data_IF_786578811007
#
_entry.id   IF_786578811007
#
_cell.length_a   1.000
_cell.length_b   1.000
_cell.length_c   1.000
_cell.angle_alpha   90.00
_cell.angle_beta   90.00
_cell.angle_gamma   90.00
#
_symmetry.space_group_name_H-M   'P 1'
#
loop_
_entity.id
_entity.type
_entity.pdbx_description
1 polymer ?
#
# COMPACT_ATOMS: atom_id res chain seq x y z
N UNK A 1 -18.09 -12.65 -14.68
CA UNK A 1 -17.32 -13.90 -14.84
C UNK A 1 -16.66 -13.68 -14.08
N UNK A 2 -15.57 -14.50 -13.40
CA UNK A 2 -14.51 -14.16 -12.39
C UNK A 2 -13.48 -13.10 -13.45
N UNK A 3 -12.96 -13.23 -14.79
CA UNK A 3 -12.00 -12.57 -15.49
C UNK A 3 -12.38 -11.31 -14.98
N UNK A 4 -13.27 -10.20 -14.62
CA UNK A 4 -13.56 -9.57 -15.24
C UNK A 4 -13.25 -8.66 -14.16
N UNK A 5 -13.55 -9.42 -13.06
CA UNK A 5 -13.20 -8.93 -11.56
C UNK A 5 -11.48 -8.58 -11.23
N UNK A 6 -10.92 -9.47 -12.07
CA UNK A 6 -9.67 -9.71 -11.63
C UNK A 6 -9.11 -8.35 -12.42
N UNK A 7 -9.53 -8.03 -13.65
CA UNK A 7 -9.05 -7.17 -14.89
C UNK A 7 -9.59 -5.63 -13.60
N UNK A 8 -10.77 -5.70 -12.93
CA UNK A 8 -10.99 -4.28 -12.30
C UNK A 8 -9.80 -4.27 -11.21
N UNK A 9 -9.71 -5.24 -10.45
CA UNK A 9 -8.89 -5.15 -9.20
C UNK A 9 -7.55 -4.37 -9.62
N UNK A 10 -7.29 -4.93 -11.19
CA UNK A 10 -6.02 -4.92 -11.38
C UNK A 10 -5.74 -3.33 -11.27
N UNK A 11 -6.84 -2.71 -12.56
CA UNK A 11 -6.58 -1.35 -12.95
C UNK A 11 -7.10 -0.44 -11.37
N UNK A 12 -7.82 -1.01 -10.55
CA UNK A 12 -7.67 -0.06 -8.97
C UNK A 12 -6.92 -0.12 -8.74
N UNK A 13 -5.77 -1.31 -8.58
CA UNK A 13 -4.33 -1.65 -8.09
C UNK A 13 -3.26 -0.37 -8.60
N UNK A 14 -3.17 -0.89 -9.99
CA UNK A 14 -2.08 0.29 -10.61
C UNK A 14 -2.85 1.90 -10.52
N UNK A 15 -4.42 2.54 -10.79
CA UNK A 15 -4.66 3.51 -10.11
C UNK A 15 -3.91 3.70 -8.75
N UNK A 16 -4.29 3.17 -8.23
CA UNK A 16 -3.59 3.92 -6.58
C UNK A 16 -2.01 3.58 -6.35
N UNK A 17 -1.97 2.73 -7.44
CA UNK A 17 -0.16 2.54 -7.45
C UNK A 17 0.65 3.67 -7.45
N UNK A 18 -0.17 4.20 -8.73
CA UNK A 18 0.56 5.49 -9.42
C UNK A 18 -0.16 6.99 -8.71
N UNK A 19 -1.41 6.65 -8.12
CA UNK A 19 -2.03 7.78 -7.06
C UNK A 19 -0.91 8.30 -6.02
N UNK A 20 -0.54 6.92 -5.41
CA UNK A 20 0.29 7.09 -4.07
C UNK A 20 1.69 6.59 -4.63
N UNK A 21 2.13 6.75 -5.55
CA UNK A 21 3.80 6.76 -5.65
C UNK A 21 4.36 5.61 -5.00
N UNK A 22 3.49 4.69 -4.98
CA UNK A 22 3.90 3.07 -4.68
C UNK A 22 4.89 2.88 -5.53
N UNK A 23 6.36 2.25 -4.96
CA UNK A 23 7.34 1.44 -5.41
C UNK A 23 7.07 -0.30 -5.22
N UNK A 24 6.84 -1.02 -6.17
CA UNK A 24 6.85 -2.40 -5.76
C UNK A 24 7.73 -2.92 -7.22
N UNK A 25 8.13 -3.98 -7.12
CA UNK A 25 8.46 -4.51 -8.74
C UNK A 25 7.57 -5.12 -9.61
N UNK A 26 6.26 -5.21 -9.22
CA UNK A 26 5.40 -5.91 -9.62
C UNK A 26 3.67 -5.39 -8.50
N UNK A 27 2.80 -5.58 -9.34
CA UNK A 27 1.14 -5.77 -8.12
C UNK A 27 0.96 -6.60 -7.79
N UNK A 28 1.84 -7.71 -7.86
CA UNK A 28 1.85 -9.04 -7.42
C UNK A 28 3.00 -9.16 -6.18
N UNK A 29 3.81 -8.49 -5.74
CA UNK A 29 4.99 -8.61 -4.91
C UNK A 29 4.16 -8.61 -3.44
N UNK A 30 4.08 -9.41 -2.30
CA UNK A 30 4.12 -9.32 -1.65
C UNK A 30 4.26 -8.16 -0.28
N UNK A 31 3.40 -7.97 0.18
CA UNK A 31 3.18 -6.19 0.85
C UNK A 31 4.20 -6.64 1.96
N UNK A 32 4.92 -7.62 2.42
CA UNK A 32 5.32 -8.19 3.44
C UNK A 32 6.80 -7.29 3.49
N UNK A 33 7.16 -7.43 2.03
CA UNK A 33 8.36 -7.42 1.32
C UNK A 33 8.69 -5.71 1.17
N UNK A 34 7.60 -5.15 1.40
CA UNK A 34 7.86 -3.43 0.86
C UNK A 34 8.82 -2.61 2.09
N UNK A 35 8.61 -1.79 1.48
CA UNK A 35 9.59 -0.52 3.06
C UNK A 35 8.27 -0.12 3.30
N UNK A 36 8.79 -0.08 4.72
CA UNK A 36 7.47 0.57 5.57
C UNK A 36 6.34 1.45 4.78
N UNK A 37 6.99 2.61 4.37
CA UNK A 37 6.60 3.81 3.66
C UNK A 37 5.39 3.55 3.02
N UNK A 38 6.00 2.23 1.57
CA UNK A 38 5.42 1.11 0.84
C UNK A 38 3.96 0.94 1.41
N UNK A 39 4.20 -0.01 2.65
CA UNK A 39 2.96 -0.28 2.97
C UNK A 39 1.87 0.11 3.78
N UNK A 40 2.24 1.59 4.24
CA UNK A 40 1.80 2.50 4.49
C UNK A 40 0.66 3.01 3.20
N UNK A 41 1.51 3.77 2.45
CA UNK A 41 0.71 3.84 1.07
C UNK A 41 -0.37 2.78 0.63
N UNK A 42 -0.36 1.42 0.93
CA UNK A 42 -1.35 0.44 0.50
C UNK A 42 -2.45 0.13 1.54
N UNK A 43 -2.42 0.54 3.15
CA UNK A 43 -3.15 0.60 3.85
C UNK A 43 -3.89 1.91 3.53
N UNK A 44 -3.30 2.98 3.50
CA UNK A 44 -4.07 3.99 2.38
C UNK A 44 -5.10 3.75 1.06
N UNK A 45 -4.35 3.62 0.04
CA UNK A 45 -4.79 2.60 -0.70
C UNK A 45 -6.17 1.57 -0.46
N UNK A 46 -6.20 0.86 0.18
CA UNK A 46 -7.34 0.71 0.63
C UNK A 46 -8.40 0.84 1.05
N UNK A 47 -8.11 2.24 2.14
CA UNK A 47 -9.16 2.92 2.71
C UNK A 47 -9.65 3.45 1.70
N UNK A 48 -8.90 4.53 1.02
CA UNK A 48 -9.51 5.09 -0.32
C UNK A 48 -10.06 4.40 -1.43
N UNK A 49 -10.08 3.48 -1.49
CA UNK A 49 -10.64 2.75 -2.58
C UNK A 49 -12.11 2.16 -1.97
N UNK A 50 -12.75 1.95 -0.41
CA UNK A 50 -14.05 2.25 -0.31
C UNK A 50 -14.41 3.36 -0.21
N UNK A 51 -14.25 4.30 -1.04
CA UNK A 51 -14.70 5.69 -1.74
C UNK A 51 -15.43 6.04 0.03
N UNK A 52 -14.76 6.60 1.30
CA UNK A 52 -15.07 7.10 2.15
C UNK A 52 -15.35 8.85 2.40
N UNK A 53 -16.64 9.21 2.55
CA UNK A 53 -16.60 10.51 2.68
C UNK A 53 -15.16 11.36 3.69
N UNK A 54 -14.87 10.90 4.41
CA UNK A 54 -14.28 11.22 5.76
C UNK A 54 -13.29 10.00 5.74
N UNK A 55 -11.80 9.96 6.15
CA UNK A 55 -10.54 9.47 7.04
C UNK A 55 -10.21 10.19 8.05
N UNK A 56 -10.14 9.85 8.89
CA UNK A 56 -9.31 10.16 10.48
C UNK A 56 -8.21 8.92 10.52
N UNK A 57 -6.72 9.85 10.63
CA UNK A 57 -5.87 9.34 10.82
C UNK A 57 -5.11 9.29 12.38
N UNK A 58 -4.80 9.09 13.01
CA UNK A 58 -4.28 9.13 14.12
C UNK A 58 -2.68 8.37 14.25
N UNK A 59 -1.93 9.21 14.33
CA UNK A 59 -0.34 8.72 14.27
C UNK A 59 -0.04 7.67 13.22
N UNK A 60 -0.13 7.86 11.71
CA UNK A 60 -0.01 7.12 10.98
C UNK A 60 1.38 6.60 10.71
N UNK A 61 2.00 6.66 10.96
CA UNK A 61 3.26 6.43 10.78
C UNK A 61 3.99 6.08 12.02
N UNK A 62 3.54 5.45 13.29
CA UNK A 62 4.34 5.18 14.16
C UNK A 62 4.97 3.58 14.18
N UNK A 63 3.84 2.68 13.27
CA UNK A 63 4.41 1.58 13.22
C UNK A 63 5.44 1.17 12.27
N UNK A 64 6.23 1.66 11.33
CA UNK A 64 6.83 1.77 10.63
C UNK A 64 8.18 1.53 11.03
N UNK A 65 8.53 2.48 12.09
CA UNK A 65 9.89 2.98 12.23
C UNK A 65 10.61 1.48 12.95
N UNK A 66 9.99 0.35 13.66
CA UNK A 66 10.57 -0.94 14.04
C UNK A 66 11.34 -1.40 12.63
N UNK A 67 11.02 -1.07 11.61
CA UNK A 67 11.82 -1.68 10.64
C UNK A 67 13.15 -1.42 10.22
N UNK A 68 12.80 -0.10 10.49
CA UNK A 68 14.36 0.55 10.38
C UNK A 68 15.71 0.82 11.11
N UNK A 69 15.33 -0.23 12.37
CA UNK A 69 16.42 -0.64 13.06
C UNK A 69 17.23 -1.91 13.01
N UNK A 70 17.24 -2.46 11.77
CA UNK A 70 18.00 -3.85 11.44
C UNK A 70 19.00 -3.35 10.35
N UNK A 71 19.24 -2.14 9.69
CA UNK A 71 20.20 -1.75 8.78
C UNK A 71 21.36 -1.23 9.75
N UNK A 72 21.36 -1.04 10.48
CA UNK A 72 23.04 -0.55 11.21
C UNK A 72 23.56 -1.39 12.86
N UNK A 73 23.92 -2.33 11.75
CA UNK A 73 24.63 -3.33 12.65
C UNK A 73 25.41 -4.49 11.76
N UNK A 74 26.70 -3.42 11.16
CA UNK A 74 27.37 -4.09 9.92
C UNK A 74 28.11 -2.57 9.83
#
# INVERSE_FOLDING_TARGET
SGVLRLAEEFALARSYTERLDLRAASLSQDVGTLSGGNQQKIVIAKWLATAPRVIILDEPTKGIDIGSKAAVHG
#
